data_IF_098462142908
#
_entry.id   IF_098462142908
#
_cell.length_a   1.000
_cell.length_b   1.000
_cell.length_c   1.000
_cell.angle_alpha   90.00
_cell.angle_beta   90.00
_cell.angle_gamma   90.00
#
_symmetry.space_group_name_H-M   'P 1'
#
loop_
_entity.id
_entity.type
_entity.pdbx_description
1 polymer ?
#
# COMPACT_ATOMS: atom_id res chain seq x y z
N UNK A 1 -5.18 4.25 1.29
CA UNK A 1 -4.95 5.50 1.29
C UNK A 1 -4.25 5.95 0.32
N UNK A 2 -4.31 7.58 0.12
CA UNK A 2 -3.82 7.70 -1.01
C UNK A 2 -2.47 8.71 -0.52
N UNK A 3 -2.57 9.39 0.35
CA UNK A 3 -1.39 10.15 0.81
C UNK A 3 -1.14 9.95 2.31
N UNK A 4 -0.41 10.59 3.00
CA UNK A 4 0.31 10.19 4.18
C UNK A 4 -1.16 11.26 5.22
N UNK A 5 -1.46 12.36 4.84
CA UNK A 5 -2.86 13.10 5.17
C UNK A 5 -3.86 12.27 5.29
N UNK A 6 -4.02 11.48 4.32
CA UNK A 6 -5.60 10.56 4.61
C UNK A 6 -5.75 9.70 5.55
N UNK A 7 -3.84 8.91 5.73
CA UNK A 7 -4.07 8.44 6.53
C UNK A 7 -4.14 8.95 8.47
N UNK A 8 -3.47 10.04 8.30
CA UNK A 8 -3.73 11.02 10.13
C UNK A 8 -4.65 11.62 10.12
N UNK A 9 -5.70 11.57 8.78
CA UNK A 9 -7.11 12.62 9.28
C UNK A 9 -7.59 11.12 9.80
N UNK A 10 -7.65 10.08 9.32
CA UNK A 10 -8.25 8.71 9.87
C UNK A 10 -7.48 8.18 10.99
N UNK A 11 -6.31 8.15 11.26
CA UNK A 11 -5.84 7.81 12.56
C UNK A 11 -6.51 8.75 14.13
N UNK A 12 -6.48 10.37 13.42
CA UNK A 12 -6.97 11.25 14.56
C UNK A 12 -7.71 11.17 15.87
N UNK A 13 -8.79 10.53 15.30
CA UNK A 13 -10.40 10.19 16.41
C UNK A 13 -9.56 8.81 17.29
N UNK A 14 -8.82 7.87 16.39
CA UNK A 14 -8.79 6.43 17.11
C UNK A 14 -7.04 6.83 17.99
N UNK A 15 -6.43 7.81 18.16
CA UNK A 15 -5.52 8.38 18.46
C UNK A 15 -6.10 9.10 20.18
N UNK A 16 -6.99 9.86 19.68
CA UNK A 16 -7.67 10.56 20.72
C UNK A 16 -8.67 9.62 21.49
N UNK A 17 -9.12 8.69 20.90
CA UNK A 17 -10.03 7.63 22.00
C UNK A 17 -8.93 6.54 22.51
N UNK A 18 -7.73 6.28 22.62
CA UNK A 18 -6.51 5.66 23.21
C UNK A 18 -6.01 6.21 23.66
N UNK A 19 -5.99 7.23 24.20
CA UNK A 19 -4.80 8.24 24.58
C UNK A 19 -3.60 8.27 24.10
N UNK A 20 -3.48 7.73 22.65
CA UNK A 20 -2.05 7.69 22.04
C UNK A 20 -1.38 8.77 21.23
N UNK A 21 -0.36 9.33 21.29
CA UNK A 21 0.22 10.16 20.05
C UNK A 21 1.19 9.59 18.83
N UNK A 22 0.97 10.24 18.04
CA UNK A 22 1.41 10.00 16.72
C UNK A 22 2.52 10.35 16.03
N UNK A 23 3.78 10.65 15.92
CA UNK A 23 4.94 11.61 16.15
C UNK A 23 5.57 11.08 14.49
N UNK A 24 5.78 12.12 13.59
CA UNK A 24 6.83 11.59 12.46
C UNK A 24 7.68 12.77 12.19
N UNK A 25 8.97 12.42 11.98
CA UNK A 25 10.39 12.79 11.75
C UNK A 25 11.22 12.44 10.50
N UNK A 26 11.86 13.52 9.73
CA UNK A 26 12.25 13.19 8.70
C UNK A 26 13.97 13.50 8.45
N UNK A 27 14.79 12.77 8.25
CA UNK A 27 15.72 12.63 8.25
C UNK A 27 16.60 12.36 6.87
N UNK A 28 17.60 13.05 6.06
CA UNK A 28 18.01 12.96 4.88
C UNK A 28 19.21 12.10 5.01
N UNK A 29 19.13 10.88 3.94
CA UNK A 29 19.93 9.93 3.79
C UNK A 29 20.98 10.13 2.73
N UNK A 30 22.13 10.03 2.25
CA UNK A 30 22.89 10.41 0.75
C UNK A 30 23.75 8.76 1.20
N UNK A 31 23.66 8.06 -0.15
CA UNK A 31 23.96 7.18 -0.16
C UNK A 31 24.68 7.13 -1.81
N UNK A 32 25.79 6.81 -2.14
CA UNK A 32 26.28 6.27 -3.44
C UNK A 32 25.83 7.61 -4.16
N UNK A 33 25.71 8.87 -3.78
CA UNK A 33 25.29 10.09 -4.70
C UNK A 33 24.06 10.05 -4.81
N UNK A 34 23.41 9.29 -4.28
CA UNK A 34 21.66 9.76 -4.29
C UNK A 34 21.71 10.28 -2.93
N UNK A 35 20.54 10.97 -2.96
CA UNK A 35 19.74 11.56 -1.43
C UNK A 35 18.29 10.81 -1.28
N UNK A 36 18.11 10.94 -0.75
CA UNK A 36 16.80 9.88 0.53
C UNK A 36 16.02 10.69 1.57
N UNK A 37 15.26 11.04 1.55
CA UNK A 37 14.28 11.34 2.60
C UNK A 37 14.14 10.11 3.73
N UNK A 38 14.22 9.61 4.98
CA UNK A 38 13.95 8.65 5.74
C UNK A 38 13.12 9.48 6.50
N UNK A 39 11.64 8.63 6.60
CA UNK A 39 10.63 9.19 7.62
C UNK A 39 10.43 7.89 8.30
N UNK A 40 10.28 8.57 9.53
CA UNK A 40 10.17 8.17 11.36
C UNK A 40 8.58 8.28 11.74
N UNK A 41 7.93 7.01 11.81
CA UNK A 41 6.56 7.28 12.32
C UNK A 41 6.73 6.69 13.18
N UNK A 42 6.64 7.23 14.17
CA UNK A 42 6.01 6.43 15.63
C UNK A 42 4.92 6.74 16.83
N UNK A 43 4.19 5.59 17.06
CA UNK A 43 3.50 5.19 18.00
C UNK A 43 3.85 5.52 19.26
N UNK A 44 2.79 5.98 19.98
CA UNK A 44 3.38 6.09 21.77
C UNK A 44 1.80 6.65 22.76
N UNK A 45 1.78 5.85 23.88
CA UNK A 45 1.48 5.78 24.71
C UNK A 45 1.89 6.75 25.57
N UNK A 46 2.60 6.39 26.93
CA UNK A 46 3.39 6.23 28.06
C UNK A 46 4.64 6.27 27.33
N UNK A 47 4.69 5.10 26.54
CA UNK A 47 6.09 4.73 26.07
C UNK A 47 6.05 4.23 24.49
N UNK A 48 7.48 4.40 23.69
CA UNK A 48 7.16 3.80 22.49
C UNK A 48 6.77 2.72 22.27
N UNK A 49 5.21 2.69 21.78
CA UNK A 49 4.80 1.27 21.25
C UNK A 49 4.90 0.83 19.85
N UNK A 50 5.32 1.31 18.89
CA UNK A 50 5.95 1.04 17.57
C UNK A 50 7.14 1.88 16.75
N UNK A 51 7.88 1.85 16.15
CA UNK A 51 8.22 2.53 15.18
C UNK A 51 8.62 1.96 13.95
N UNK A 52 8.12 2.59 12.89
CA UNK A 52 8.59 2.40 11.58
C UNK A 52 8.97 3.16 10.28
N UNK A 53 10.56 2.93 9.81
CA UNK A 53 10.89 4.27 9.32
C UNK A 53 10.80 3.57 7.98
N UNK A 54 10.74 4.75 6.72
CA UNK A 54 10.35 3.91 5.63
C UNK A 54 11.08 4.97 4.76
N UNK A 55 11.76 4.86 3.31
CA UNK A 55 12.31 5.74 2.49
C UNK A 55 12.03 6.36 1.07
N UNK A 56 12.13 7.63 0.58
CA UNK A 56 11.52 7.91 -0.83
C UNK A 56 12.94 8.85 -1.37
N UNK A 57 13.16 8.12 -2.44
CA UNK A 57 13.98 8.84 -3.29
C UNK A 57 14.07 10.56 -3.39
N UNK A 58 14.82 11.15 -2.96
CA UNK A 58 14.56 12.65 -3.77
C UNK A 58 15.43 12.46 -5.43
N UNK A 59 14.80 12.85 -6.35
CA UNK A 59 14.78 13.32 -7.92
C UNK A 59 15.94 13.97 -7.67
N UNK A 60 17.29 14.05 -8.55
CA UNK A 60 17.99 14.94 -8.90
C UNK A 60 17.59 16.08 -9.47
N UNK A 61 16.70 16.04 -10.55
CA UNK A 61 16.00 16.91 -11.37
C UNK A 61 14.47 15.90 -11.57
N UNK A 62 13.11 16.81 -11.96
CA UNK A 62 12.04 16.56 -12.49
C UNK A 62 11.12 17.58 -13.05
N UNK A 63 10.85 17.17 -14.41
CA UNK A 63 10.43 18.12 -15.11
C UNK A 63 9.43 18.93 -14.23
N UNK A 64 9.20 20.43 -14.58
CA UNK A 64 8.53 21.20 -13.65
C UNK A 64 8.18 21.20 -12.73
N UNK A 65 9.27 20.34 -11.48
CA UNK A 65 9.61 21.12 -10.32
C UNK A 65 10.49 21.57 -9.83
N UNK A 66 10.70 22.45 -9.07
CA UNK A 66 11.34 23.12 -8.41
C UNK A 66 12.26 22.54 -7.07
N UNK A 67 13.61 22.92 -6.37
CA UNK A 67 14.19 21.38 -5.86
C UNK A 67 13.39 21.44 -4.32
N UNK A 68 12.43 22.67 -3.93
CA UNK A 68 11.77 22.25 -2.40
C UNK A 68 10.65 21.88 -2.82
N UNK A 69 9.96 21.61 -4.11
CA UNK A 69 8.72 20.69 -4.61
C UNK A 69 9.18 19.21 -4.58
N UNK A 70 10.53 18.72 -4.83
CA UNK A 70 10.80 17.71 -5.38
C UNK A 70 11.09 17.17 -3.75
N UNK A 71 12.03 17.67 -2.89
CA UNK A 71 12.12 17.26 -1.53
C UNK A 71 11.21 16.75 -0.85
N UNK A 72 9.94 17.95 -0.71
CA UNK A 72 8.76 17.72 -0.37
C UNK A 72 7.60 16.81 -0.89
N UNK A 73 7.96 16.23 -2.30
CA UNK A 73 7.63 15.73 -2.51
C UNK A 73 7.64 13.93 -2.34
N UNK A 74 9.74 14.14 -1.70
CA UNK A 74 10.02 12.82 -1.85
C UNK A 74 9.55 12.11 0.22
N UNK A 75 9.71 13.49 0.76
CA UNK A 75 8.89 13.38 2.12
C UNK A 75 7.64 13.17 2.63
N UNK A 76 6.31 13.63 1.28
CA UNK A 76 5.45 12.98 1.45
C UNK A 76 5.37 11.30 1.51
N UNK A 77 6.34 11.00 0.61
CA UNK A 77 6.18 9.54 -0.32
C UNK A 77 6.87 8.97 1.12
N UNK A 78 8.16 9.24 1.70
CA UNK A 78 7.99 8.60 2.86
C UNK A 78 7.25 8.51 3.71
N UNK A 79 6.77 9.71 4.46
CA UNK A 79 5.99 9.39 5.59
C UNK A 79 4.96 8.95 5.46
N UNK A 80 4.35 8.69 4.09
CA UNK A 80 3.05 7.69 3.51
C UNK A 80 3.59 6.19 4.06
N UNK A 81 4.95 5.77 3.61
CA UNK A 81 5.35 4.60 3.17
C UNK A 81 5.39 4.20 4.96
N UNK A 82 5.97 5.17 5.65
CA UNK A 82 6.42 4.44 7.37
C UNK A 82 4.78 4.41 7.67
N UNK A 83 3.90 5.26 7.54
CA UNK A 83 2.62 4.92 7.99
C UNK A 83 2.01 3.62 7.89
N UNK A 84 2.05 3.31 6.17
CA UNK A 84 1.44 2.23 5.89
C UNK A 84 1.78 1.23 6.63
N UNK A 85 3.56 1.00 6.49
CA UNK A 85 4.54 0.14 7.53
C UNK A 85 3.99 0.19 8.94
N UNK A 86 3.72 0.92 9.34
CA UNK A 86 2.82 1.31 11.41
C UNK A 86 1.92 0.91 11.49
N UNK A 87 1.25 0.94 10.46
CA UNK A 87 -0.57 0.77 10.75
C UNK A 87 -0.89 -0.70 9.95
N UNK A 88 0.27 -1.20 9.09
CA UNK A 88 -0.28 -2.52 8.02
C UNK A 88 -1.45 -2.20 7.43
N UNK A 89 -1.27 -0.70 6.76
CA UNK A 89 -2.63 -0.37 5.57
C UNK A 89 -2.20 -0.15 4.17
N UNK A 90 -1.28 -0.66 4.00
CA UNK A 90 0.09 -0.82 2.62
C UNK A 90 -1.30 -1.65 1.18
N UNK A 91 -2.15 -0.48 0.85
CA UNK A 91 -2.85 -0.86 -0.49
C UNK A 91 -2.50 -1.08 -1.30
N UNK A 92 -0.74 -0.95 -1.57
CA UNK A 92 -0.37 -1.16 -2.77
C UNK A 92 -0.15 -2.48 -3.21
N UNK A 93 -1.32 -2.84 -4.60
CA UNK A 93 -1.21 -4.45 -4.64
C UNK A 93 0.28 -4.36 -5.51
N UNK A 94 0.58 -5.41 -4.99
CA UNK A 94 2.08 -5.65 -5.75
C UNK A 94 1.93 -6.34 -6.89
N UNK A 95 3.38 -5.17 -7.47
CA UNK A 95 3.19 -5.45 -9.06
C UNK A 95 3.16 -6.58 -9.50
N UNK A 96 3.77 -7.94 -8.62
CA UNK A 96 3.82 -9.14 -9.02
C UNK A 96 3.01 -9.93 -8.55
N UNK A 97 1.73 -9.29 -8.16
CA UNK A 97 0.33 -9.98 -7.95
C UNK A 97 -0.64 -10.72 -9.14
N UNK A 98 0.46 -10.55 -10.16
CA UNK A 98 -0.17 -11.26 -11.70
C UNK A 98 1.16 -12.74 -11.75
N UNK A 99 1.25 -13.27 -11.16
CA UNK A 99 1.35 -14.98 -11.53
C UNK A 99 0.85 -15.48 -10.88
N UNK A 100 -0.40 -15.78 -11.55
CA UNK A 100 -0.92 -16.65 -11.93
C UNK A 100 -0.57 -17.57 -13.17
N UNK A 101 0.42 -18.25 -13.01
CA UNK A 101 1.13 -19.42 -13.37
C UNK A 101 0.28 -19.90 -14.46
N UNK A 102 -0.18 -19.94 -15.84
CA UNK A 102 -1.41 -20.35 -16.09
C UNK A 102 -2.42 -21.37 -15.86
N UNK A 103 -3.43 -20.96 -15.52
CA UNK A 103 -4.34 -21.85 -15.15
C UNK A 103 -5.44 -21.38 -14.93
N UNK A 104 -6.12 -20.38 -15.60
CA UNK A 104 -7.45 -19.98 -15.62
C UNK A 104 -7.89 -21.06 -15.82
N UNK A 105 -8.92 -21.62 -15.33
CA UNK A 105 -9.49 -22.42 -15.03
C UNK A 105 -10.87 -21.81 -14.79
N UNK A 106 -11.45 -20.97 -16.48
CA UNK A 106 -12.76 -20.67 -16.60
C UNK A 106 -13.77 -21.63 -15.77
N UNK A 107 -13.94 -21.55 -14.43
CA UNK A 107 -15.14 -22.34 -13.76
C UNK A 107 -16.62 -21.85 -14.42
N UNK A 108 -17.26 -22.92 -15.44
CA UNK A 108 -18.09 -22.31 -16.34
C UNK A 108 -19.52 -22.38 -15.19
N UNK A 109 -20.28 -21.38 -15.72
CA UNK A 109 -21.13 -20.99 -14.80
C UNK A 109 -22.33 -22.11 -14.88
N UNK A 110 -23.08 -21.93 -13.69
CA UNK A 110 -23.81 -23.36 -13.23
C UNK A 110 -25.19 -23.26 -13.93
N UNK A 111 -25.25 -22.08 -14.94
CA UNK A 111 -27.01 -22.47 -15.73
C UNK A 111 -26.04 -22.50 -16.99
N UNK A 112 -25.41 -23.23 -17.64
CA UNK A 112 -24.58 -23.74 -18.52
C UNK A 112 -25.20 -25.22 -18.95
N UNK A 113 -25.11 -26.04 -17.51
CA UNK A 113 -25.34 -28.08 -17.01
C UNK A 113 -26.36 -28.33 -17.25
N UNK A 114 -27.24 -27.66 -17.85
CA UNK A 114 -28.86 -27.82 -18.04
C UNK A 114 -29.44 -27.95 -19.23
N UNK A 115 -28.96 -28.57 -20.15
CA UNK A 115 -29.36 -28.84 -21.56
C UNK A 115 -29.26 -29.83 -22.58
N UNK A 116 -28.59 -31.27 -21.58
CA UNK A 116 -29.13 -31.93 -22.33
C UNK A 116 -30.17 -33.11 -21.52
N UNK A 117 -31.02 -33.42 -22.09
CA UNK A 117 -32.29 -34.23 -22.19
C UNK A 117 -31.33 -35.60 -22.75
N UNK A 118 -31.39 -36.52 -21.40
CA UNK A 118 -31.02 -37.54 -21.84
C UNK A 118 -31.36 -38.57 -22.88
N UNK A 119 -31.13 -39.60 -23.86
CA UNK A 119 -31.69 -40.17 -24.96
C UNK A 119 -32.08 -41.24 -24.10
N UNK A 120 -33.54 -41.84 -23.86
CA UNK A 120 -34.02 -42.90 -23.23
C UNK A 120 -33.57 -44.59 -24.40
N UNK A 121 -33.31 -45.56 -23.69
CA UNK A 121 -33.28 -47.21 -24.38
C UNK A 121 -34.42 -47.33 -25.59
N UNK A 122 -34.72 -46.68 -26.47
CA UNK A 122 -35.77 -47.06 -27.22
C UNK A 122 -35.99 -47.25 -28.60
N UNK A 123 -34.41 -46.56 -29.03
CA UNK A 123 -34.24 -46.14 -30.44
C UNK A 123 -33.12 -47.08 -30.85
N UNK A 124 -33.01 -48.50 -30.87
CA UNK A 124 -32.37 -49.63 -30.36
C UNK A 124 -32.78 -51.07 -31.03
N UNK A 125 -33.88 -50.93 -31.46
CA UNK A 125 -34.26 -52.51 -32.12
C UNK A 125 -35.35 -51.95 -33.84
#
# INVERSE_FOLDING_TARGET
>A
YRSAEDILEAVKPLLKKYECDLTLSDDIVAVGGRVYVKATAMLCDTDVIAEVSAFAREAETKKGMDDAQITGSASSYARKYALNGLFCIDDTKDPDATNTHGKSEKIKSYKDIQITKPKTKEDLF
#
